data_IF_341592018077
#
_entry.id   IF_341592018077
#
_cell.length_a   1.000
_cell.length_b   1.000
_cell.length_c   1.000
_cell.angle_alpha   90.00
_cell.angle_beta   90.00
_cell.angle_gamma   90.00
#
_symmetry.space_group_name_H-M   'P 1'
#
loop_
_entity.id
_entity.type
_entity.pdbx_description
1 polymer ?
#
# COMPACT_ATOMS: atom_id res chain seq x y z
N UNK A 1 -3.40 -1.93 19.37
CA UNK A 1 -3.57 -1.23 17.87
C UNK A 1 -3.73 -2.08 17.02
N UNK A 2 -4.30 -1.05 16.07
CA UNK A 2 -5.66 -2.10 15.11
C UNK A 2 -5.07 -1.31 13.72
N UNK A 3 -5.45 -2.56 12.19
CA UNK A 3 -4.95 -2.06 11.64
C UNK A 3 -6.17 -2.32 10.54
N UNK A 4 -7.07 -1.21 9.69
CA UNK A 4 -8.27 -1.46 9.37
C UNK A 4 -7.57 -1.42 7.98
N UNK A 5 -8.54 -2.67 7.19
CA UNK A 5 -8.24 -2.97 5.70
C UNK A 5 -9.65 -2.94 5.40
N UNK A 6 -9.98 -1.78 4.27
CA UNK A 6 -10.88 -1.27 3.97
C UNK A 6 -11.22 -1.12 2.00
N UNK A 7 -11.82 -1.13 1.31
CA UNK A 7 -12.31 -1.52 -0.27
C UNK A 7 -13.42 -1.49 -0.68
N UNK A 8 -13.51 -1.48 -2.03
CA UNK A 8 -14.70 -1.74 -2.59
C UNK A 8 -15.07 -2.99 -2.74
N UNK A 9 -16.35 -3.44 -3.55
CA UNK A 9 -16.49 -5.04 -3.36
C UNK A 9 -15.51 -5.36 -4.40
N UNK A 10 -14.97 -6.65 -4.01
CA UNK A 10 -13.78 -7.23 -5.55
C UNK A 10 -12.79 -6.71 -5.46
N UNK A 11 -12.24 -5.85 -4.62
CA UNK A 11 -10.64 -5.34 -4.35
C UNK A 11 -9.73 -6.21 -3.72
N UNK A 12 -9.71 -7.21 -3.29
CA UNK A 12 -9.32 -8.78 -2.03
C UNK A 12 -9.22 -8.15 -0.62
N UNK A 13 -9.90 -7.15 -0.27
CA UNK A 13 -9.80 -6.44 0.77
C UNK A 13 -9.54 -7.44 2.21
N UNK A 14 -10.39 -8.54 2.01
CA UNK A 14 -10.87 -9.81 3.11
C UNK A 14 -9.57 -10.58 2.87
N UNK A 15 -9.08 -11.05 1.40
CA UNK A 15 -7.83 -11.62 1.31
C UNK A 15 -6.84 -10.85 2.34
N UNK A 16 -6.71 -9.95 1.90
CA UNK A 16 -5.60 -8.96 2.44
C UNK A 16 -5.41 -8.90 3.92
N UNK A 17 -6.64 -8.80 4.69
CA UNK A 17 -6.81 -8.46 6.23
C UNK A 17 -6.29 -10.09 6.52
N UNK A 18 -6.78 -11.48 5.86
CA UNK A 18 -6.05 -12.43 6.36
C UNK A 18 -4.99 -12.73 6.16
N UNK A 19 -4.28 -12.37 5.10
CA UNK A 19 -2.36 -12.62 5.01
C UNK A 19 -1.98 -11.81 5.92
N UNK A 20 -2.32 -11.09 6.42
CA UNK A 20 -1.77 -9.79 7.30
C UNK A 20 -1.95 -10.46 8.67
N UNK A 21 -3.45 -11.23 8.90
CA UNK A 21 -3.48 -11.58 9.92
C UNK A 21 -2.71 -12.73 10.64
N UNK A 22 -2.72 -13.58 9.61
CA UNK A 22 -1.49 -14.99 9.52
C UNK A 22 -0.23 -13.88 9.88
N UNK A 23 0.53 -13.40 9.23
CA UNK A 23 2.03 -12.60 9.22
C UNK A 23 2.20 -12.02 10.49
N UNK A 24 1.21 -11.21 11.06
CA UNK A 24 1.52 -10.74 12.34
C UNK A 24 1.43 -11.51 13.37
N UNK A 25 0.40 -12.91 13.52
CA UNK A 25 0.13 -13.76 14.40
C UNK A 25 1.63 -14.77 14.51
N UNK A 26 2.22 -14.97 13.26
CA UNK A 26 3.03 -15.75 13.18
C UNK A 26 4.43 -15.71 13.93
N UNK A 27 4.62 -13.72 13.77
CA UNK A 27 5.63 -13.11 14.20
C UNK A 27 5.53 -12.60 15.21
N UNK A 28 4.21 -12.99 16.48
CA UNK A 28 4.12 -12.51 17.70
C UNK A 28 3.54 -10.84 17.94
N UNK A 29 3.64 -10.52 17.19
CA UNK A 29 2.92 -9.16 16.96
C UNK A 29 1.49 -8.56 17.16
N UNK A 30 1.28 -8.03 18.42
CA UNK A 30 0.43 -8.13 19.43
C UNK A 30 -0.68 -6.70 18.16
N UNK A 31 -1.17 -7.54 16.69
CA UNK A 31 -2.17 -5.91 16.42
C UNK A 31 -3.31 -7.02 15.66
N UNK A 32 -4.38 -6.33 15.90
CA UNK A 32 -5.55 -7.02 15.67
C UNK A 32 -5.83 -6.13 14.05
N UNK A 33 -5.80 -6.97 13.13
CA UNK A 33 -6.69 -6.79 11.89
C UNK A 33 -8.52 -6.91 11.99
N UNK A 34 -8.24 -5.31 11.41
CA UNK A 34 -9.91 -5.67 10.98
C UNK A 34 -10.61 -5.63 9.44
N UNK A 35 -11.26 -6.39 9.53
CA UNK A 35 -11.86 -6.99 7.44
C UNK A 35 -12.92 -6.19 7.36
N UNK A 36 -12.60 -5.60 6.52
CA UNK A 36 -14.21 -4.44 6.13
C UNK A 36 -14.95 -3.84 6.86
N UNK A 37 -14.54 -3.20 7.94
CA UNK A 37 -14.89 -2.41 9.13
C UNK A 37 -15.79 -1.15 8.25
N UNK A 38 -17.26 -0.70 9.02
CA UNK A 38 -17.56 0.01 8.98
C UNK A 38 -16.45 1.61 8.81
N UNK A 39 -16.48 2.45 7.75
CA UNK A 39 -15.26 3.42 7.80
C UNK A 39 -15.76 4.29 8.63
N UNK A 40 -17.17 4.86 8.17
CA UNK A 40 -17.55 5.70 9.77
C UNK A 40 -17.37 5.04 11.43
N UNK A 41 -16.83 3.81 12.24
CA UNK A 41 -16.60 3.75 12.93
C UNK A 41 -15.13 2.98 12.97
N UNK A 42 -14.01 3.88 12.33
CA UNK A 42 -12.73 3.61 12.26
C UNK A 42 -11.91 4.53 13.30
N UNK A 43 -11.62 3.92 14.52
CA UNK A 43 -11.11 4.90 14.91
C UNK A 43 -9.23 5.68 14.46
N UNK A 44 -9.27 7.26 14.49
CA UNK A 44 -8.77 7.84 14.06
C UNK A 44 -6.93 7.61 14.26
N UNK A 45 -6.69 6.67 15.39
CA UNK A 45 -5.35 6.44 15.78
C UNK A 45 -5.17 4.77 15.32
N UNK A 46 -6.29 4.50 14.80
CA UNK A 46 -5.71 2.91 13.51
C UNK A 46 -5.03 2.93 11.98
N UNK A 47 -4.18 2.48 12.25
CA UNK A 47 -3.82 1.91 10.67
C UNK A 47 -5.07 1.96 9.78
N UNK A 48 -4.84 2.37 8.87
CA UNK A 48 -6.06 2.50 7.76
C UNK A 48 -5.58 2.30 6.46
N UNK A 49 -5.26 0.98 5.95
CA UNK A 49 -5.33 0.76 4.77
C UNK A 49 -6.92 0.66 3.52
N UNK A 50 -6.70 0.99 2.14
CA UNK A 50 -7.85 1.04 1.58
C UNK A 50 -7.22 0.33 0.42
N UNK A 51 -7.81 -0.61 -0.07
CA UNK A 51 -7.61 -1.63 -1.23
C UNK A 51 -7.96 -0.87 -2.62
N UNK A 52 -7.01 -0.68 -3.88
CA UNK A 52 -7.30 0.29 -4.91
C UNK A 52 -8.16 -0.32 -5.66
N UNK A 53 -8.72 -0.09 -6.67
CA UNK A 53 -9.39 -0.78 -7.54
C UNK A 53 -8.73 -1.56 -9.06
N UNK A 54 -7.68 -2.07 -9.06
CA UNK A 54 -6.61 -2.29 -9.73
C UNK A 54 -6.54 -3.76 -10.11
N UNK A 55 -7.50 -4.60 -9.42
CA UNK A 55 -7.79 -6.28 -9.63
C UNK A 55 -8.84 -6.57 -10.88
N UNK A 56 -9.52 -5.39 -11.28
CA UNK A 56 -10.10 -5.57 -12.48
C UNK A 56 -9.49 -4.61 -13.54
N UNK A 57 -9.70 -4.94 -14.86
CA UNK A 57 -8.94 -3.72 -15.95
C UNK A 57 -9.58 -2.19 -16.02
N UNK A 58 -11.36 -2.39 -15.50
CA UNK A 58 -11.89 -1.58 -15.78
C UNK A 58 -13.35 -1.50 -14.62
N UNK A 59 -12.43 -0.65 -13.45
CA UNK A 59 -13.66 -1.00 -12.12
C UNK A 59 -15.15 -0.33 -12.50
N UNK A 60 -16.12 -1.43 -11.79
CA UNK A 60 -17.78 -1.04 -12.30
C UNK A 60 -17.94 0.46 -11.95
N UNK A 61 -18.85 1.29 -12.09
CA UNK A 61 -19.58 2.13 -11.50
C UNK A 61 -20.13 2.28 -10.24
N UNK A 62 -20.10 0.45 -9.66
CA UNK A 62 -20.98 0.62 -8.24
C UNK A 62 -19.33 0.01 -7.28
N UNK A 63 -18.64 -0.21 -8.23
CA UNK A 63 -16.82 -0.02 -7.10
C UNK A 63 -16.36 1.08 -7.22
N UNK A 64 -16.39 2.11 -7.90
CA UNK A 64 -15.69 3.63 -7.82
C UNK A 64 -16.87 4.02 -7.21
N UNK A 65 -18.32 4.06 -6.71
CA UNK A 65 -18.98 4.81 -6.54
C UNK A 65 -18.52 3.94 -3.96
N UNK A 66 -18.79 3.19 -4.11
CA UNK A 66 -18.45 2.41 -2.63
C UNK A 66 -16.96 2.79 -2.43
N UNK A 67 -15.68 2.91 -3.45
CA UNK A 67 -14.45 3.54 -3.25
C UNK A 67 -14.83 4.86 -2.65
N UNK A 68 -15.52 5.49 -3.39
CA UNK A 68 -15.69 7.24 -3.37
C UNK A 68 -16.39 7.75 -1.77
N UNK A 69 -17.52 6.71 -1.46
CA UNK A 69 -18.20 6.88 -0.31
C UNK A 69 -16.75 6.68 0.58
N UNK A 70 -16.10 5.50 0.82
CA UNK A 70 -15.57 4.80 1.83
C UNK A 70 -14.17 6.34 1.79
N UNK A 71 -13.71 6.61 0.66
CA UNK A 71 -13.14 8.28 1.43
C UNK A 71 -13.60 9.45 1.36
N UNK A 72 -14.84 9.13 1.21
CA UNK A 72 -15.64 10.61 1.97
C UNK A 72 -15.77 10.09 3.44
N UNK A 73 -16.53 8.97 3.39
CA UNK A 73 -16.16 8.82 4.93
C UNK A 73 -14.64 9.43 5.79
N UNK A 74 -14.03 8.51 5.24
CA UNK A 74 -12.57 9.15 5.83
C UNK A 74 -12.32 10.21 6.01
N UNK A 75 -12.66 11.22 5.00
CA UNK A 75 -12.33 12.27 4.80
C UNK A 75 -12.75 13.71 5.83
N UNK A 76 -14.30 12.78 5.77
CA UNK A 76 -15.33 13.61 6.92
C UNK A 76 -15.05 13.31 8.47
N UNK A 77 -14.23 12.24 8.96
CA UNK A 77 -13.11 12.28 10.20
C UNK A 77 -11.45 12.14 10.00
N UNK A 78 -11.40 13.21 9.20
CA UNK A 78 -9.99 13.27 9.00
C UNK A 78 -9.60 12.34 9.32
N UNK A 79 -9.20 11.12 8.96
CA UNK A 79 -8.78 9.90 9.41
C UNK A 79 -7.93 9.56 8.35
N UNK A 80 -6.11 9.87 8.53
CA UNK A 80 -5.16 9.65 7.27
C UNK A 80 -5.65 7.69 7.18
N UNK A 81 -5.61 7.72 5.91
CA UNK A 81 -5.62 6.35 5.23
C UNK A 81 -4.23 6.26 4.01
N UNK A 82 -3.65 4.93 3.86
CA UNK A 82 -2.95 4.55 2.85
C UNK A 82 -3.79 3.86 2.16
N UNK A 83 -3.35 4.07 0.26
CA UNK A 83 -3.71 2.84 -0.72
C UNK A 83 -3.19 2.45 -1.12
N UNK A 84 -3.69 1.04 -1.37
CA UNK A 84 -2.47 -0.27 -1.55
C UNK A 84 -3.15 -0.80 -2.80
N UNK A 85 -2.35 -0.83 -3.86
CA UNK A 85 -2.62 -1.60 -5.27
C UNK A 85 -1.49 -2.63 -5.15
N UNK A 86 -1.93 -3.31 -6.40
CA UNK A 86 -0.93 -4.72 -6.45
C UNK A 86 -1.80 -5.53 -6.60
N UNK A 87 -1.50 -7.02 -7.25
CA UNK A 87 -1.98 -8.10 -7.47
C UNK A 87 -1.65 -9.30 -7.04
N UNK A 88 -2.51 -10.17 -6.33
CA UNK A 88 -1.62 -11.52 -5.81
C UNK A 88 -0.48 -10.78 -4.36
N UNK A 89 0.89 -11.48 -4.15
CA UNK A 89 1.64 -11.52 -3.49
C UNK A 89 2.35 -9.68 -3.34
N UNK A 90 2.02 -9.24 -4.36
CA UNK A 90 2.75 -7.61 -4.42
C UNK A 90 1.78 -6.57 -3.52
N UNK A 91 0.33 -6.90 -3.64
CA UNK A 91 -0.58 -6.38 -2.55
C UNK A 91 -0.42 -6.46 -1.34
N UNK A 92 0.19 -7.50 -0.39
CA UNK A 92 0.67 -8.09 0.26
C UNK A 92 1.66 -7.29 0.97
N UNK A 93 2.71 -7.34 0.08
CA UNK A 93 3.84 -6.49 0.21
C UNK A 93 4.07 -4.91 0.16
N UNK A 94 3.07 -4.64 -0.41
CA UNK A 94 3.21 -3.17 -0.72
C UNK A 94 1.93 -2.63 0.56
N UNK A 95 1.00 -3.41 0.85
CA UNK A 95 0.56 -3.20 2.73
C UNK A 95 1.24 -3.09 3.71
N UNK A 96 2.40 -4.18 3.73
CA UNK A 96 3.28 -4.35 5.09
C UNK A 96 3.80 -3.12 4.90
N UNK A 97 4.51 -2.09 4.06
CA UNK A 97 4.68 -1.19 3.51
C UNK A 97 4.05 0.05 4.06
N UNK A 98 2.86 -0.14 3.71
CA UNK A 98 1.89 1.23 3.69
C UNK A 98 1.48 0.84 5.26
N UNK A 99 1.44 0.01 5.97
CA UNK A 99 1.31 -0.04 7.37
C UNK A 99 2.67 0.12 8.18
N UNK A 100 3.52 0.14 7.77
CA UNK A 100 4.76 0.63 8.20
C UNK A 100 4.81 2.12 8.20
N UNK A 101 4.82 2.32 7.47
CA UNK A 101 4.87 4.03 7.31
C UNK A 101 3.66 4.60 7.72
N UNK A 102 2.45 4.41 8.13
CA UNK A 102 1.25 4.82 8.55
C UNK A 102 1.93 4.80 9.68
N UNK A 103 2.26 3.24 10.82
CA UNK A 103 2.68 3.26 11.91
C UNK A 103 4.10 4.15 12.35
N UNK A 104 4.55 4.60 11.71
CA UNK A 104 5.69 5.75 11.98
C UNK A 104 5.20 6.95 11.98
N UNK A 105 3.62 7.43 11.08
CA UNK A 105 3.45 8.86 11.48
C UNK A 105 2.44 8.70 12.53
N UNK A 106 2.55 7.62 13.31
CA UNK A 106 1.58 7.70 14.98
C UNK A 106 2.52 7.43 15.90
N UNK A 107 4.24 7.75 15.41
CA UNK A 107 4.90 7.31 16.60
C UNK A 107 5.23 6.12 16.73
N UNK A 108 4.59 5.07 16.00
CA UNK A 108 4.62 3.61 16.23
C UNK A 108 5.69 2.67 16.01
N UNK A 109 7.20 3.68 16.41
CA UNK A 109 8.47 3.03 15.47
C UNK A 109 8.82 1.74 15.93
N UNK A 110 8.31 0.73 17.00
CA UNK A 110 8.61 -0.52 16.95
C UNK A 110 7.85 -1.20 15.75
N UNK A 111 6.70 -1.12 16.16
CA UNK A 111 5.29 -2.03 15.28
C UNK A 111 5.72 -1.47 13.96
N UNK A 112 6.48 -0.43 13.74
CA UNK A 112 6.72 0.00 12.13
C UNK A 112 8.08 -0.80 11.47
N UNK A 113 8.62 -1.10 12.66
CA UNK A 113 9.84 -2.13 12.50
C UNK A 113 9.72 -3.71 11.89
N UNK A 114 8.29 -4.03 12.85
CA UNK A 114 7.75 -4.86 12.97
C UNK A 114 7.29 -5.89 11.16
N UNK A 115 7.06 -4.56 10.84
CA UNK A 115 6.04 -4.43 9.06
C UNK A 115 7.28 -3.97 8.28
N UNK A 116 7.78 -3.48 8.79
CA UNK A 116 9.02 -2.92 7.65
C UNK A 116 9.68 -4.24 6.88
N UNK A 117 9.26 -4.30 5.25
CA UNK A 117 10.02 -5.49 4.28
C UNK A 117 11.79 -4.67 4.40
N UNK A 118 12.34 -6.15 4.11
CA UNK A 118 13.94 -5.36 3.52
C UNK A 118 13.44 -4.54 2.18
N UNK A 119 14.00 -3.08 2.37
CA UNK A 119 14.23 -2.28 1.25
C UNK A 119 14.44 -3.13 0.28
N UNK A 120 13.90 -3.35 -0.84
CA UNK A 120 14.79 -3.52 -1.89
C UNK A 120 15.84 -2.50 -2.72
N UNK A 121 16.73 -3.38 -2.96
CA UNK A 121 17.92 -2.24 -3.19
C UNK A 121 17.97 -1.15 -4.50
N UNK A 122 17.54 0.54 -3.15
CA UNK A 122 17.78 1.58 -4.20
C UNK A 122 18.79 1.24 -5.50
N UNK A 123 18.65 1.52 -6.06
CA UNK A 123 19.37 1.86 -7.64
C UNK A 123 20.21 3.12 -6.99
N UNK A 124 21.75 2.46 -6.80
CA UNK A 124 22.98 3.26 -6.93
C UNK A 124 23.85 3.04 -8.25
N UNK A 125 23.35 4.61 -8.84
CA UNK A 125 23.80 4.85 -10.34
C UNK A 125 24.22 6.28 -10.53
N UNK A 126 24.81 6.87 -11.20
CA UNK A 126 25.17 8.14 -11.70
C UNK A 126 24.24 9.34 -11.43
N UNK A 127 22.43 8.78 -11.98
CA UNK A 127 21.91 9.84 -11.54
C UNK A 127 20.86 9.73 -10.47
N UNK A 128 21.19 9.03 -9.63
CA UNK A 128 20.57 8.42 -7.90
C UNK A 128 20.45 10.18 -7.24
N UNK A 129 20.99 10.95 -7.59
CA UNK A 129 20.98 12.59 -6.65
C UNK A 129 20.74 13.54 -8.29
N UNK A 130 20.70 12.91 -9.64
CA UNK A 130 20.98 14.20 -9.90
C UNK A 130 19.11 14.12 -10.69
N UNK A 131 18.75 15.25 -10.31
CA UNK A 131 17.33 16.10 -10.33
C UNK A 131 17.22 16.80 -11.64
N UNK A 132 17.93 16.07 -12.88
CA UNK A 132 18.12 16.55 -14.06
C UNK A 132 18.11 16.08 -15.41
N UNK A 133 16.25 16.11 -15.80
CA UNK A 133 15.75 15.63 -17.24
C UNK A 133 16.87 14.78 -17.95
N UNK A 134 18.05 15.44 -18.56
CA UNK A 134 18.85 15.48 -19.65
C UNK A 134 19.41 13.91 -19.13
N UNK A 135 20.03 13.72 -17.90
CA UNK A 135 20.88 13.05 -16.83
C UNK A 135 19.96 11.30 -17.49
N UNK A 136 18.52 11.81 -16.88
CA UNK A 136 17.24 10.92 -17.16
C UNK A 136 17.01 10.08 -18.62
N UNK A 137 16.74 11.17 -19.16
CA UNK A 137 16.66 10.65 -20.81
C UNK A 137 17.87 10.03 -21.53
N UNK A 138 18.84 10.47 -21.34
CA UNK A 138 20.41 9.94 -21.74
C UNK A 138 20.40 8.54 -21.14
N UNK A 139 20.15 7.87 -19.87
CA UNK A 139 20.30 6.88 -18.83
C UNK A 139 19.16 6.13 -19.79
N UNK A 140 17.92 6.67 -19.64
CA UNK A 140 17.14 5.57 -20.57
C UNK A 140 16.96 5.44 -22.16
N UNK A 141 17.61 6.50 -22.76
CA UNK A 141 17.23 6.38 -24.11
C UNK A 141 18.74 5.16 -24.54
N UNK A 142 19.84 5.31 -23.36
CA UNK A 142 20.84 4.33 -23.61
C UNK A 142 20.58 2.36 -23.59
N UNK A 143 19.92 2.55 -22.32
CA UNK A 143 19.09 1.48 -21.97
C UNK A 143 17.68 0.66 -22.95
N UNK A 144 17.40 1.24 -23.30
CA UNK A 144 16.39 1.24 -24.31
C UNK A 144 17.13 0.43 -25.76
N UNK A 145 18.12 1.24 -26.24
CA UNK A 145 19.45 1.17 -27.24
C UNK A 145 19.96 -0.23 -26.49
N UNK A 146 20.68 -0.75 -25.53
CA UNK A 146 21.07 -1.75 -25.27
C UNK A 146 20.09 -2.93 -25.00
N UNK A 147 18.85 -2.94 -24.85
CA UNK A 147 18.07 -4.01 -24.91
C UNK A 147 17.74 -4.32 -26.03
N UNK A 148 18.00 -3.10 -27.35
CA UNK A 148 17.56 -3.85 -28.74
C UNK A 148 18.65 -4.28 -29.20
N UNK A 149 20.01 -4.44 -28.64
CA UNK A 149 21.29 -4.72 -29.42
C UNK A 149 21.38 -5.96 -28.60
N UNK A 150 20.94 -7.12 -28.07
CA UNK A 150 20.88 -8.21 -26.78
C UNK A 150 19.76 -9.12 -27.30
N UNK A 151 19.02 -8.64 -28.56
CA UNK A 151 18.09 -9.68 -29.43
C UNK A 151 18.56 -9.99 -31.07
#
# INVERSE_FOLDING_TARGET
MRIAILGAPQTGKSQLAHALTQHLTTRHISVVVLDAPSPEHVAPDNIVLLCGLDLTPMASATQQRADNAIRQALAAQQTAFQVVYGQGAERFTHALYAAAQRAQALGLETLAAHMRQPQPTRWTGACERCADADCEHQLFSQLIAKTKLTK
#
